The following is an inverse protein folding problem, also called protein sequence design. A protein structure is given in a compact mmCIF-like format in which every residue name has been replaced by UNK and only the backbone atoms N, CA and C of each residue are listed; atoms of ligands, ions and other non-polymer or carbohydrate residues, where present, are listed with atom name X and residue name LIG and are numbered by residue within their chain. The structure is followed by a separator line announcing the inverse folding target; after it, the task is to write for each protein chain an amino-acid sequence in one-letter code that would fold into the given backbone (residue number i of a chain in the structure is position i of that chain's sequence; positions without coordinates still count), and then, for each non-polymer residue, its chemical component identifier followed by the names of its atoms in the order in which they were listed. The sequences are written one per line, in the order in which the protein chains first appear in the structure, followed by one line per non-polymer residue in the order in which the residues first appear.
data_IF_378380795134
#
_entry.id   IF_378380795134
#
_cell.length_a   1.000
_cell.length_b   1.000
_cell.length_c   1.000
_cell.angle_alpha   90.00
_cell.angle_beta   90.00
_cell.angle_gamma   90.00
#
_symmetry.space_group_name_H-M   'P 1'
#
loop_
_entity.id
_entity.type
_entity.pdbx_description
1 polymer ?
#
# COMPACT_ATOMS: atom_id res chain seq x y z
N UNK A 1 -26.85 9.88 15.20
CA UNK A 1 -26.31 8.87 14.06
C UNK A 1 -26.07 7.29 13.97
N UNK A 2 -27.73 6.88 12.70
CA UNK A 2 -27.57 5.91 12.78
C UNK A 2 -26.49 5.41 11.80
N UNK A 3 -26.25 4.01 12.19
CA UNK A 3 -25.37 3.09 11.82
C UNK A 3 -25.88 2.24 10.80
N UNK A 4 -25.73 1.85 9.24
CA UNK A 4 -26.56 1.64 8.77
C UNK A 4 -26.01 -0.27 8.94
N UNK A 5 -27.44 -0.97 8.72
CA UNK A 5 -27.34 -2.27 8.70
C UNK A 5 -26.29 -2.63 7.53
N UNK A 6 -25.45 -4.12 7.53
CA UNK A 6 -24.47 -4.30 6.20
C UNK A 6 -25.78 -4.78 5.40
N UNK A 7 -25.77 -4.59 4.03
CA UNK A 7 -26.40 -5.93 2.87
C UNK A 7 -25.72 -6.67 3.00
N UNK A 8 -25.83 -7.85 3.04
CA UNK A 8 -25.65 -8.96 2.45
C UNK A 8 -25.84 -9.51 0.96
N UNK A 9 -25.35 -9.36 -0.01
CA UNK A 9 -25.78 -8.96 -1.90
C UNK A 9 -24.77 -9.86 -2.02
N UNK A 10 -24.74 -11.12 -2.40
CA UNK A 10 -24.60 -12.48 -3.55
C UNK A 10 -23.83 -13.45 -2.92
N UNK A 11 -24.64 -14.50 -2.45
CA UNK A 11 -24.53 -15.99 -2.78
C UNK A 11 -23.44 -16.47 -2.42
N UNK A 12 -22.21 -15.78 -1.52
CA UNK A 12 -21.21 -16.81 -0.86
C UNK A 12 -21.70 -17.06 0.35
N UNK A 13 -21.27 -18.06 1.16
CA UNK A 13 -21.38 -18.09 2.51
C UNK A 13 -20.98 -16.79 3.38
N UNK A 14 -21.65 -16.47 4.59
CA UNK A 14 -21.07 -15.54 5.11
C UNK A 14 -20.29 -16.19 6.14
N UNK A 15 -19.52 -17.03 6.46
CA UNK A 15 -18.26 -17.45 7.11
C UNK A 15 -16.85 -16.58 6.43
N UNK A 16 -17.30 -15.92 5.37
CA UNK A 16 -15.96 -15.67 4.33
C UNK A 16 -15.76 -14.35 4.20
N UNK A 17 -16.98 -13.48 4.49
CA UNK A 17 -16.89 -11.95 4.32
C UNK A 17 -17.65 -11.42 5.22
N UNK A 18 -16.25 -10.68 6.28
CA UNK A 18 -16.31 -10.06 7.18
C UNK A 18 -17.62 -9.12 7.34
N UNK A 19 -17.16 -7.77 6.29
CA UNK A 19 -18.06 -6.61 5.83
C UNK A 19 -17.87 -6.22 4.51
N UNK A 20 -18.52 -5.01 4.08
CA UNK A 20 -18.85 -4.67 2.72
C UNK A 20 -19.42 -3.19 3.69
N UNK A 21 -18.50 -2.40 3.44
CA UNK A 21 -19.03 -1.11 3.96
C UNK A 21 -19.10 -0.38 2.71
N UNK A 22 -20.83 0.30 2.83
CA UNK A 22 -21.26 0.96 1.37
C UNK A 22 -21.18 2.27 2.54
N UNK A 23 -20.67 3.46 2.10
CA UNK A 23 -21.13 5.27 2.87
C UNK A 23 -22.16 5.78 2.10
N UNK A 24 -23.11 6.27 2.69
CA UNK A 24 -24.30 6.94 1.60
C UNK A 24 -23.74 8.26 1.77
N UNK A 25 -23.98 8.33 0.16
CA UNK A 25 -24.89 9.78 -0.52
C UNK A 25 -23.77 11.28 -0.94
N UNK A 26 -22.76 10.76 -0.72
CA UNK A 26 -21.66 11.87 -1.16
C UNK A 26 -20.35 11.57 -1.38
N UNK A 27 -19.28 10.61 -1.28
CA UNK A 27 -18.37 9.81 -2.06
C UNK A 27 -18.23 8.31 -1.95
N UNK A 28 -19.16 7.75 -2.80
CA UNK A 28 -18.79 5.87 -3.36
C UNK A 28 -17.13 5.68 -2.76
N UNK A 29 -16.81 5.34 -1.32
CA UNK A 29 -15.80 5.11 -1.34
C UNK A 29 -16.46 3.32 -1.04
N UNK A 30 -15.87 2.52 -1.86
CA UNK A 30 -16.38 0.93 -1.21
C UNK A 30 -14.68 0.37 -0.64
N UNK A 31 -15.08 -0.46 0.68
CA UNK A 31 -14.11 -1.08 1.52
C UNK A 31 -14.48 -2.56 1.42
N UNK A 32 -13.77 -3.17 0.97
CA UNK A 32 -13.60 -5.03 1.27
C UNK A 32 -12.42 -5.41 2.54
N UNK A 33 -13.10 -5.91 3.54
CA UNK A 33 -12.47 -6.52 4.67
C UNK A 33 -12.64 -8.03 4.45
N UNK A 34 -11.49 -8.74 4.45
CA UNK A 34 -11.34 -9.72 4.72
C UNK A 34 -10.46 -10.70 5.82
N UNK A 35 -10.62 -11.54 6.35
CA UNK A 35 -10.22 -12.71 7.10
C UNK A 35 -8.93 -13.24 6.52
N UNK A 36 -7.53 -13.07 7.09
CA UNK A 36 -6.14 -13.51 6.43
C UNK A 36 -5.46 -14.13 7.78
N UNK A 37 -6.06 -15.69 8.33
CA UNK A 37 -5.43 -15.80 9.27
C UNK A 37 -3.38 -15.91 9.86
N UNK A 38 -3.31 -16.27 8.11
CA UNK A 38 -1.67 -16.05 8.58
C UNK A 38 -0.56 -15.63 6.91
N UNK A 39 0.18 -15.36 6.69
CA UNK A 39 0.98 -14.55 6.21
C UNK A 39 1.60 -15.74 5.15
N UNK A 40 0.94 -17.59 4.94
CA UNK A 40 1.25 -18.42 4.22
C UNK A 40 0.85 -17.76 2.74
N UNK A 41 1.97 -17.53 1.77
CA UNK A 41 2.08 -16.74 0.54
C UNK A 41 0.64 -16.87 -0.69
N UNK A 42 0.11 -18.25 -0.68
CA UNK A 42 -0.95 -18.71 -1.59
C UNK A 42 -2.15 -18.39 -0.48
N UNK A 43 -2.26 -18.09 0.41
CA UNK A 43 -3.76 -17.55 1.45
C UNK A 43 -3.31 -16.22 1.07
N UNK A 44 -2.62 -15.70 1.30
CA UNK A 44 -2.50 -14.26 1.10
C UNK A 44 -2.88 -13.54 -0.14
N UNK A 45 -1.66 -14.25 -1.19
CA UNK A 45 -2.39 -13.99 -2.57
C UNK A 45 -4.16 -14.03 -3.14
N UNK A 46 -4.06 -15.68 -2.50
CA UNK A 46 -5.91 -15.61 -2.71
C UNK A 46 -7.00 -14.58 -1.81
N UNK A 47 -6.58 -14.69 -0.87
CA UNK A 47 -7.32 -12.84 -0.14
C UNK A 47 -7.04 -11.57 -0.79
N UNK A 48 -6.04 -11.47 -1.20
CA UNK A 48 -6.16 -10.23 -2.13
C UNK A 48 -6.90 -10.21 -3.46
N UNK A 49 -6.78 -11.49 -4.27
CA UNK A 49 -7.35 -11.92 -5.09
C UNK A 49 -8.46 -11.54 -5.51
N UNK A 50 -9.25 -12.24 -4.08
CA UNK A 50 -10.84 -12.39 -3.81
C UNK A 50 -10.99 -10.34 -3.66
N UNK A 51 -10.05 -10.15 -2.72
CA UNK A 51 -10.03 -8.54 -2.55
C UNK A 51 -10.29 -7.93 -3.77
N UNK A 52 -9.48 -8.24 -4.58
CA UNK A 52 -9.51 -6.79 -5.65
C UNK A 52 -10.69 -7.71 -6.82
N UNK A 53 -11.00 -8.14 -6.84
CA UNK A 53 -12.57 -9.13 -7.11
C UNK A 53 -13.61 -8.61 -6.96
N UNK A 54 -13.74 -7.78 -5.60
CA UNK A 54 -14.99 -7.56 -4.78
C UNK A 54 -14.87 -6.25 -5.17
N UNK A 55 -13.86 -5.95 -5.38
CA UNK A 55 -13.75 -4.08 -5.76
C UNK A 55 -13.62 -3.86 -6.95
N UNK A 56 -14.17 -4.78 -8.30
CA UNK A 56 -14.06 -4.56 -9.49
C UNK A 56 -13.17 -5.16 -10.08
N UNK A 57 -12.22 -5.25 -9.93
CA UNK A 57 -10.89 -6.20 -10.82
C UNK A 57 -9.88 -4.24 -10.67
N UNK A 58 -8.70 -4.73 -10.93
CA UNK A 58 -8.00 -3.83 -11.15
C UNK A 58 -8.34 -2.68 -12.28
N UNK A 59 -8.86 -3.47 -13.68
CA UNK A 59 -9.20 -1.95 -14.41
C UNK A 59 -10.06 -1.05 -13.67
N UNK A 60 -10.42 -1.24 -12.70
CA UNK A 60 -11.40 -0.11 -12.25
C UNK A 60 -10.52 1.15 -11.71
N UNK A 61 -9.46 0.70 -11.33
CA UNK A 61 -8.24 1.90 -10.28
C UNK A 61 -6.99 1.65 -11.16
N UNK A 62 -6.76 1.38 -12.09
CA UNK A 62 -5.44 1.18 -12.87
C UNK A 62 -5.55 1.09 -14.21
N UNK A 63 -4.73 1.57 -15.45
CA UNK A 63 -4.77 1.55 -16.93
C UNK A 63 -3.43 0.24 -16.54
N UNK A 64 -3.34 -0.33 -17.86
CA UNK A 64 -2.07 -1.09 -18.44
C UNK A 64 -0.63 0.15 -18.71
N UNK A 65 -0.97 0.82 -19.28
CA UNK A 65 0.31 1.85 -19.46
C UNK A 65 1.25 2.67 -18.35
N UNK A 66 -0.13 2.38 -16.84
CA UNK A 66 0.47 3.49 -15.85
C UNK A 66 1.64 3.02 -15.40
N UNK A 67 2.36 3.73 -14.98
CA UNK A 67 3.44 4.06 -13.97
C UNK A 67 3.05 3.04 -12.60
N UNK A 68 2.91 2.60 -11.73
CA UNK A 68 2.49 2.14 -10.82
C UNK A 68 4.08 1.87 -10.17
N UNK A 69 3.35 2.28 -8.51
CA UNK A 69 4.47 2.49 -7.57
C UNK A 69 3.81 2.32 -6.59
N UNK A 70 4.06 0.40 -5.76
CA UNK A 70 3.85 0.24 -4.61
C UNK A 70 4.62 0.82 -3.70
N UNK A 71 3.51 1.42 -2.65
CA UNK A 71 4.23 1.44 -1.44
C UNK A 71 4.08 1.12 0.09
N UNK A 72 5.12 0.00 0.21
CA UNK A 72 5.38 -0.83 1.71
C UNK A 72 5.29 0.24 2.66
N UNK A 73 5.29 -0.40 3.89
CA UNK A 73 5.82 0.55 5.45
C UNK A 73 7.11 -0.11 5.27
N UNK A 74 8.26 0.57 5.03
CA UNK A 74 9.88 0.45 5.41
C UNK A 74 9.83 1.27 6.03
N UNK A 75 9.95 1.23 7.76
CA UNK A 75 10.11 1.98 8.62
C UNK A 75 12.12 1.57 8.96
N UNK A 76 12.08 0.05 9.10
CA UNK A 76 13.63 0.47 9.83
C UNK A 76 14.20 -1.25 9.18
N UNK A 77 15.16 -1.59 9.54
CA UNK A 77 15.76 -3.49 8.81
C UNK A 77 14.81 -4.07 10.29
N UNK A 78 14.14 -4.97 10.16
CA UNK A 78 13.47 -5.84 11.11
C UNK A 78 13.26 -7.01 10.30
N UNK A 79 13.22 -8.41 11.32
CA UNK A 79 12.99 -9.37 11.33
C UNK A 79 11.65 -9.73 11.27
N UNK A 80 10.78 -10.09 10.53
CA UNK A 80 9.26 -10.74 9.67
C UNK A 80 8.47 -10.62 10.46
N UNK A 81 8.83 -11.34 11.75
CA UNK A 81 7.71 -11.79 12.99
C UNK A 81 7.79 -10.75 13.86
N UNK A 82 8.44 -9.38 13.97
CA UNK A 82 8.35 -7.97 14.77
C UNK A 82 7.28 -7.52 14.10
N UNK A 83 7.00 -7.82 13.22
CA UNK A 83 5.79 -6.83 12.55
C UNK A 83 5.85 -5.75 12.23
N UNK A 84 7.01 -5.05 11.92
CA UNK A 84 7.57 -3.47 12.30
C UNK A 84 7.21 -3.03 10.62
N UNK A 85 7.23 -4.02 9.30
CA UNK A 85 7.44 -3.35 7.99
C UNK A 85 5.82 -4.15 7.33
N UNK A 86 5.58 -3.91 6.27
CA UNK A 86 4.63 -4.56 5.73
C UNK A 86 5.17 -5.94 5.04
N UNK A 87 4.49 -7.09 5.30
CA UNK A 87 5.08 -8.32 5.57
C UNK A 87 5.06 -8.86 4.06
N UNK A 88 6.43 -9.50 3.37
CA UNK A 88 6.87 -9.53 2.05
C UNK A 88 5.81 -10.42 1.50
N UNK A 89 4.75 -11.13 2.00
CA UNK A 89 4.06 -11.93 1.40
C UNK A 89 2.97 -11.50 0.45
N UNK A 90 2.41 -9.99 1.56
CA UNK A 90 1.36 -8.64 1.11
C UNK A 90 1.72 -8.54 -0.16
N UNK A 91 3.26 -7.66 -0.45
CA UNK A 91 3.93 -7.15 -1.18
C UNK A 91 3.83 -8.26 -2.68
N UNK A 92 4.43 -9.60 -2.45
CA UNK A 92 4.55 -10.71 -3.45
C UNK A 92 3.45 -11.00 -3.94
N UNK A 93 2.06 -11.25 -3.27
CA UNK A 93 1.07 -11.41 -3.39
C UNK A 93 0.16 -10.19 -4.58
N UNK A 94 0.52 -8.81 -4.58
CA UNK A 94 0.22 -7.92 -4.75
C UNK A 94 0.90 -7.73 -6.51
N UNK A 95 2.64 -7.92 -5.94
CA UNK A 95 3.03 -7.90 -7.66
C UNK A 95 2.11 -9.31 -8.65
N UNK A 96 2.19 -9.96 -8.02
CA UNK A 96 1.97 -11.74 -8.56
C UNK A 96 0.80 -11.57 -9.24
N UNK A 97 -0.27 -10.49 -8.80
CA UNK A 97 -1.67 -10.55 -9.63
C UNK A 97 -1.45 -9.83 -10.64
N UNK A 98 -0.42 -8.10 -10.22
CA UNK A 98 -0.83 -7.12 -11.27
C UNK A 98 0.29 -7.44 -12.57
N UNK A 99 1.44 -8.27 -12.21
CA UNK A 99 2.13 -9.11 -13.40
C UNK A 99 0.94 -10.21 -14.41
N UNK A 100 0.12 -10.64 -13.60
CA UNK A 100 -0.75 -11.84 -14.10
C UNK A 100 -1.63 -11.06 -15.31
N UNK A 101 -1.97 -10.10 -14.86
CA UNK A 101 -2.96 -9.22 -15.18
C UNK A 101 -2.58 -8.34 -16.44
N UNK A 102 -1.01 -8.60 -16.36
CA UNK A 102 -0.43 -7.40 -17.60
C UNK A 102 0.60 -6.19 -17.43
N UNK A 103 0.32 -5.85 -15.84
CA UNK A 103 1.10 -4.68 -15.50
C UNK A 103 2.60 -4.76 -15.76
N UNK A 104 2.86 -3.87 -16.44
CA UNK A 104 4.71 -4.29 -16.78
C UNK A 104 5.53 -2.85 -15.98
N UNK A 105 4.75 -1.66 -15.82
CA UNK A 105 5.29 -0.60 -14.94
C UNK A 105 5.49 -0.38 -13.69
N UNK A 106 6.88 -1.47 -13.41
CA UNK A 106 6.24 -1.26 -11.67
C UNK A 106 6.94 -1.07 -10.73
N UNK A 107 7.31 -0.26 -9.86
CA UNK A 107 8.43 0.09 -8.90
C UNK A 107 7.93 0.08 -7.55
N UNK A 108 8.96 -0.54 -6.47
CA UNK A 108 8.67 -0.35 -5.40
C UNK A 108 10.12 0.44 -4.47
N UNK A 109 9.27 1.05 -3.48
CA UNK A 109 9.39 1.81 -2.91
C UNK A 109 9.25 2.49 -1.17
N UNK A 110 9.73 3.04 -0.45
CA UNK A 110 9.51 4.15 1.06
C UNK A 110 10.43 4.74 1.00
N UNK A 111 10.24 5.93 1.84
CA UNK A 111 11.21 6.86 2.71
C UNK A 111 11.52 6.06 4.09
N UNK A 112 12.26 5.42 4.29
CA UNK A 112 13.02 4.89 5.48
C UNK A 112 13.25 6.16 6.33
N UNK A 113 12.81 5.37 7.90
CA UNK A 113 13.56 6.45 9.26
C UNK A 113 15.03 5.93 8.80
N UNK A 114 15.41 5.08 9.04
CA UNK A 114 16.87 4.56 8.65
C UNK A 114 17.34 4.12 7.71
N UNK A 115 18.58 3.98 7.00
CA UNK A 115 18.90 3.22 5.94
C UNK A 115 18.39 3.85 4.40
N UNK A 116 18.06 2.69 3.24
CA UNK A 116 18.09 2.69 2.16
C UNK A 116 16.64 1.54 2.11
N UNK A 117 15.62 2.15 1.45
CA UNK A 117 14.64 0.66 1.28
C UNK A 117 14.85 -0.27 0.54
N UNK A 118 16.36 -0.96 -0.51
CA UNK A 118 17.09 -1.63 -0.80
C UNK A 118 17.34 -2.75 0.84
N UNK A 119 18.27 -2.22 1.66
CA UNK A 119 18.67 -2.01 2.92
C UNK A 119 17.66 -2.71 3.54
N UNK A 120 16.70 -2.33 3.74
CA UNK A 120 15.51 -2.63 4.55
C UNK A 120 14.85 -4.02 4.04
N UNK A 121 14.63 -3.78 2.00
CA UNK A 121 14.03 -5.64 1.93
C UNK A 121 15.36 -6.63 1.76
N UNK A 122 16.38 -6.35 2.17
CA UNK A 122 17.14 -7.11 1.39
C UNK A 122 17.26 -8.47 3.05
N UNK A 123 17.07 -8.06 4.21
CA UNK A 123 16.79 -8.18 5.49
C UNK A 123 15.66 -9.61 5.39
N UNK A 124 14.69 -9.07 4.32
CA UNK A 124 13.18 -10.07 4.14
C UNK A 124 13.53 -11.15 3.22
N UNK A 125 14.26 -11.07 2.26
CA UNK A 125 13.88 -11.29 1.16
C UNK A 125 13.22 -10.67 -0.11
N UNK A 126 12.46 -9.77 0.06
CA UNK A 126 11.47 -8.69 -0.63
C UNK A 126 12.32 -7.74 -1.51
N UNK A 127 14.01 -8.01 -1.87
CA UNK A 127 15.08 -7.48 -2.98
C UNK A 127 14.71 -8.36 -4.04
N UNK A 128 15.00 -9.67 -3.22
CA UNK A 128 15.07 -10.15 -4.56
C UNK A 128 14.07 -10.88 -4.86
N UNK A 129 12.69 -11.10 -4.18
CA UNK A 129 11.74 -11.31 -5.17
C UNK A 129 10.93 -9.68 -6.13
N UNK A 130 11.70 -8.80 -5.45
CA UNK A 130 11.20 -7.81 -6.91
C UNK A 130 11.60 -8.09 -7.96
N UNK A 131 12.97 -7.97 -7.67
CA UNK A 131 13.96 -8.44 -8.88
C UNK A 131 14.02 -9.52 -9.78
N UNK A 132 13.24 -10.53 -9.04
CA UNK A 132 12.71 -11.99 -9.57
C UNK A 132 11.59 -11.68 -10.93
N UNK A 133 10.52 -10.76 -10.18
CA UNK A 133 9.74 -10.42 -10.50
C UNK A 133 9.83 -9.26 -11.79
N UNK A 134 10.91 -7.89 -11.99
CA UNK A 134 11.04 -7.20 -12.65
C UNK A 134 10.58 -5.93 -12.21
N UNK A 135 10.33 -5.94 -10.98
CA UNK A 135 9.95 -4.95 -10.34
C UNK A 135 11.07 -3.75 -10.07
N UNK A 136 11.19 -2.64 -10.33
CA UNK A 136 12.37 -1.32 -9.80
C UNK A 136 12.09 -1.30 -8.66
N UNK A 137 13.13 -1.30 -7.74
CA UNK A 137 13.28 -0.70 -6.31
C UNK A 137 13.81 0.96 -6.50
N UNK A 138 12.80 1.43 -5.50
CA UNK A 138 12.71 2.91 -5.61
C UNK A 138 13.46 3.52 -4.61
N UNK A 139 14.08 4.64 -4.38
CA UNK A 139 14.60 5.26 -3.11
C UNK A 139 14.25 6.90 -2.98
N UNK A 140 13.50 6.87 -2.34
CA UNK A 140 13.00 8.08 -1.82
C UNK A 140 14.06 9.34 -1.26
N UNK A 141 15.17 9.23 -1.73
CA UNK A 141 16.06 10.63 -1.00
C UNK A 141 16.19 11.87 -1.56
N UNK A 142 15.56 11.72 -3.05
CA UNK A 142 15.45 13.00 -3.77
C UNK A 142 14.05 13.04 -4.32
N UNK A 143 13.68 14.55 -4.68
CA UNK A 143 12.40 15.09 -4.31
C UNK A 143 12.79 16.65 -5.08
N UNK A 144 11.52 16.95 -4.72
CA UNK A 144 11.41 18.42 -4.96
C UNK A 144 10.41 18.90 -4.32
N UNK A 145 10.26 19.90 -3.99
CA UNK A 145 8.86 20.89 -3.42
C UNK A 145 7.66 21.17 -4.33
N UNK A 146 6.56 20.93 -3.80
CA UNK A 146 4.91 20.22 -5.01
C UNK A 146 4.33 21.49 -3.92
N UNK A 147 4.06 22.79 -4.87
CA UNK A 147 2.44 24.08 -4.06
C UNK A 147 1.39 22.97 -4.37
N UNK A 148 0.90 22.99 -2.69
CA UNK A 148 -0.64 22.58 -2.81
C UNK A 148 -1.03 23.89 -2.05
N UNK A 149 -1.82 24.95 -2.89
CA UNK A 149 -2.42 26.48 -2.32
C UNK A 149 -3.73 25.92 -1.11
N UNK A 150 -4.05 25.62 -1.75
CA UNK A 150 -5.40 24.59 -1.10
C UNK A 150 -5.64 24.10 0.26
N UNK A 151 -4.06 23.55 0.72
CA UNK A 151 -3.91 23.11 2.24
C UNK A 151 -4.25 24.75 3.18
N UNK A 152 -5.00 23.55 4.18
CA UNK A 152 -5.10 24.39 5.09
C UNK A 152 -3.91 24.83 6.21
N UNK A 153 -2.81 23.70 6.19
CA UNK A 153 -1.59 23.90 7.53
C UNK A 153 -0.30 23.74 6.99
N UNK A 154 -0.24 22.92 5.60
CA UNK A 154 0.87 22.84 5.26
C UNK A 154 0.06 23.68 2.99
N UNK A 155 0.97 24.45 2.67
CA UNK A 155 0.72 24.89 1.43
C UNK A 155 1.93 24.37 0.47
N UNK A 156 3.30 23.92 0.79
CA UNK A 156 4.23 23.07 0.11
C UNK A 156 4.41 21.54 1.00
N UNK A 157 4.47 20.79 -0.09
CA UNK A 157 5.56 19.47 0.48
C UNK A 157 6.76 19.03 -0.34
N UNK A 158 7.68 18.35 0.14
CA UNK A 158 8.83 17.91 -0.74
C UNK A 158 8.65 16.43 -1.24
N UNK A 159 8.19 16.61 -2.05
CA UNK A 159 7.82 14.74 -2.48
C UNK A 159 8.72 14.10 -3.01
N UNK A 160 8.85 13.07 -2.98
CA UNK A 160 9.94 12.38 -3.64
C UNK A 160 10.02 11.69 -4.89
N UNK A 161 10.89 11.66 -5.77
CA UNK A 161 10.58 11.89 -7.24
C UNK A 161 10.40 10.86 -7.79
N UNK A 162 10.33 9.41 -7.23
CA UNK A 162 9.51 8.12 -7.62
C UNK A 162 7.92 8.67 -7.52
N UNK A 163 7.40 9.11 -6.40
CA UNK A 163 6.13 9.75 -5.70
C UNK A 163 5.58 10.50 -6.78
N UNK A 164 6.09 11.49 -7.89
CA UNK A 164 5.84 12.90 -8.83
C UNK A 164 5.85 11.88 -10.33
N UNK A 165 6.86 11.54 -10.57
CA UNK A 165 7.40 10.10 -11.83
C UNK A 165 6.15 8.84 -12.32
N UNK A 166 5.32 9.23 -11.33
CA UNK A 166 4.16 7.57 -10.70
C UNK A 166 3.11 8.52 -11.36
N UNK A 167 1.97 7.82 -12.48
CA UNK A 167 0.35 7.83 -12.73
C UNK A 167 -0.29 7.36 -11.37
N UNK A 168 0.36 6.09 -10.54
CA UNK A 168 -0.85 5.88 -9.68
C UNK A 168 0.21 4.88 -9.02
N UNK A 169 -0.37 4.72 -7.83
CA UNK A 169 0.28 4.32 -6.28
C UNK A 169 -0.48 3.62 -5.54
N UNK A 170 -0.04 2.75 -5.30
CA UNK A 170 -0.87 1.54 -4.52
C UNK A 170 -0.02 1.58 -2.96
N UNK A 171 -0.80 2.18 -2.08
CA UNK A 171 -0.28 2.02 -0.51
C UNK A 171 -0.62 0.29 0.12
N UNK A 172 0.66 0.23 0.01
CA UNK A 172 0.77 -1.53 0.89
C UNK A 172 1.10 -1.33 2.55
N UNK A 173 0.16 -0.33 3.34
CA UNK A 173 0.50 0.06 4.73
C UNK A 173 0.71 -0.89 5.83
N UNK A 174 1.17 -0.60 6.60
CA UNK A 174 1.17 -1.93 8.11
C UNK A 174 0.15 -1.03 9.31
N UNK A 175 -0.70 -1.81 9.53
CA UNK A 175 -1.67 -1.09 10.59
C UNK A 175 -0.72 -1.79 12.03
N UNK A 176 -0.26 -0.62 13.02
CA UNK A 176 0.22 -0.86 13.80
C UNK A 176 0.49 -0.28 15.00
N UNK A 177 0.32 0.05 15.92
CA UNK A 177 0.91 0.88 16.90
C UNK A 177 1.93 2.24 16.40
N UNK A 178 2.22 3.22 17.07
CA UNK A 178 3.50 4.45 17.17
C UNK A 178 3.71 4.80 18.20
N UNK A 179 4.15 5.05 18.42
CA UNK A 179 4.94 6.07 19.55
C UNK A 179 4.70 7.50 19.83
N UNK A 180 4.27 8.47 18.87
CA UNK A 180 4.10 9.93 18.67
C UNK A 180 2.32 9.62 18.19
N UNK A 181 2.01 9.01 17.06
CA UNK A 181 0.29 9.06 16.47
C UNK A 181 -0.47 7.99 17.25
N UNK A 182 0.76 7.06 18.02
CA UNK A 182 -0.42 5.74 18.73
C UNK A 182 -0.98 4.49 17.75
N UNK A 183 -1.71 5.34 16.68
CA UNK A 183 -1.92 4.09 15.75
C UNK A 183 -1.30 4.55 14.35
N UNK A 184 -0.66 3.79 13.35
CA UNK A 184 -0.34 4.14 11.90
C UNK A 184 -1.27 3.03 10.97
N UNK A 185 -1.55 3.23 9.97
CA UNK A 185 -2.14 2.51 8.82
C UNK A 185 -1.99 3.48 7.57
N UNK A 186 -3.10 3.38 6.42
CA UNK A 186 -2.99 3.46 4.83
C UNK A 186 -2.71 5.45 4.65
N UNK A 187 -3.45 6.42 5.96
CA UNK A 187 -3.20 7.76 6.11
C UNK A 187 -1.73 8.11 6.40
N UNK A 188 -1.13 7.25 7.29
CA UNK A 188 -0.16 7.62 7.81
C UNK A 188 1.35 7.42 7.16
N UNK A 189 0.89 5.97 6.48
CA UNK A 189 1.82 5.69 5.71
C UNK A 189 2.11 6.26 4.25
N UNK A 190 0.93 7.44 3.92
CA UNK A 190 1.53 8.02 2.89
C UNK A 190 2.38 9.56 3.48
N UNK A 191 2.70 9.72 4.54
CA UNK A 191 3.94 10.77 5.04
C UNK A 191 5.00 10.01 4.35
N UNK A 192 5.45 8.49 4.49
CA UNK A 192 6.77 8.59 3.55
C UNK A 192 6.33 8.54 2.22
N UNK A 193 5.50 9.91 1.39
CA UNK A 193 6.19 10.60 0.46
C UNK A 193 6.86 11.34 0.28
N UNK A 194 6.69 12.00 1.31
CA UNK A 194 7.78 13.27 2.29
C UNK A 194 9.46 12.51 2.23
N UNK A 195 10.13 13.39 1.19
CA UNK A 195 11.51 12.64 1.93
C UNK A 195 12.29 12.62 2.52
N UNK A 196 12.96 11.86 3.68
CA UNK A 196 14.32 12.25 4.43
C UNK A 196 13.98 13.26 5.31
N UNK A 197 14.82 13.93 5.72
CA UNK A 197 14.62 15.16 6.98
C UNK A 197 13.69 16.11 6.49
N UNK A 198 13.11 16.17 5.44
CA UNK A 198 11.50 16.98 5.53
C UNK A 198 10.28 16.52 6.04
N UNK A 199 10.86 15.59 6.99
CA UNK A 199 9.84 14.89 7.77
C UNK A 199 9.27 15.62 8.83
N UNK A 200 10.63 16.47 9.32
CA UNK A 200 11.08 16.89 10.76
C UNK A 200 10.81 18.38 10.47
N UNK A 201 10.29 18.96 9.47
CA UNK A 201 9.57 20.56 9.04
C UNK A 201 8.24 20.61 9.22
#
# INVERSE_FOLDING_TARGET
MKIGQPETGTGLKNDQIEYIYRRTKRMKSEVVILSCESYEEELVYNTLKKGIALLGGWETFLKKEEKILLKPNLVRKAEVERAVITHPAVVKGIVRLLKEEGYVQLSCGDSCGVGSAKKVMEGTGMDQMLEDYGVAIVDFNEGSTVSYPQGHTAKEFFLAKPVQETDALINLCKMKTHALERVTGGVKNLYGCISGLHKAK
#
